data_IF_200639911873
#
_entry.id   IF_200639911873
#
_cell.length_a   1.000
_cell.length_b   1.000
_cell.length_c   1.000
_cell.angle_alpha   90.00
_cell.angle_beta   90.00
_cell.angle_gamma   90.00
#
_symmetry.space_group_name_H-M   'P 1'
#
loop_
_entity.id
_entity.type
_entity.pdbx_description
1 polymer ?
#
# COMPACT_ATOMS: atom_id res chain seq x y z
N UNK A 1 56.12 2.18 2.45
CA UNK A 1 54.68 1.22 1.67
C UNK A 1 53.62 1.48 2.31
N UNK A 2 53.30 0.69 3.44
CA UNK A 2 52.90 -0.48 4.28
C UNK A 2 51.09 0.55 4.10
N UNK A 3 51.39 1.56 4.33
CA UNK A 3 50.54 2.92 4.53
C UNK A 3 49.38 2.93 3.62
N UNK A 4 50.18 3.11 2.03
CA UNK A 4 49.44 3.80 1.13
C UNK A 4 48.92 2.33 0.71
N UNK A 5 49.08 1.39 0.99
CA UNK A 5 48.53 0.05 0.55
C UNK A 5 46.76 0.34 1.57
N UNK A 6 47.15 0.30 2.81
CA UNK A 6 46.26 0.31 3.64
C UNK A 6 45.19 1.23 3.85
N UNK A 7 45.55 2.70 2.92
CA UNK A 7 44.73 3.38 2.86
C UNK A 7 43.83 3.18 1.51
N UNK A 8 44.60 2.76 0.86
CA UNK A 8 43.60 2.10 -0.83
C UNK A 8 42.45 1.11 -0.48
N UNK A 9 42.90 0.07 0.46
CA UNK A 9 42.00 -0.90 0.65
C UNK A 9 40.67 -0.66 1.25
N UNK A 10 40.64 0.63 1.97
CA UNK A 10 39.77 1.18 2.95
C UNK A 10 38.97 2.05 2.54
N UNK A 11 39.58 2.41 1.16
CA UNK A 11 38.75 3.61 -0.07
C UNK A 11 38.03 2.82 -1.21
N UNK A 12 38.47 1.61 -1.07
CA UNK A 12 37.45 0.11 -1.68
C UNK A 12 36.94 -0.26 -1.31
N UNK A 13 36.71 -0.24 0.08
CA UNK A 13 35.94 -0.98 1.21
C UNK A 13 34.77 -0.10 1.13
N UNK A 14 35.15 1.39 1.28
CA UNK A 14 34.13 2.17 1.15
C UNK A 14 33.00 2.36 0.26
N UNK A 15 33.39 2.21 -0.65
CA UNK A 15 32.53 2.31 -2.04
C UNK A 15 31.81 1.50 -2.06
N UNK A 16 31.52 0.25 -1.58
CA UNK A 16 30.79 -0.85 -1.84
C UNK A 16 29.15 -0.46 -0.55
N UNK A 17 29.16 0.59 0.08
CA UNK A 17 27.80 1.06 0.27
C UNK A 17 26.89 0.81 -1.08
N UNK A 18 26.12 -0.70 -1.38
CA UNK A 18 25.32 -0.70 -1.98
C UNK A 18 23.86 0.12 -1.69
N UNK A 19 24.02 1.36 -2.48
CA UNK A 19 22.63 1.73 -2.70
C UNK A 19 21.08 0.71 -2.56
N UNK A 20 20.78 0.12 -1.53
CA UNK A 20 19.77 -1.19 -1.92
C UNK A 20 18.47 0.20 -2.08
N UNK A 21 18.16 0.62 -3.20
CA UNK A 21 17.23 1.21 -4.27
C UNK A 21 15.57 0.74 -3.17
N UNK A 22 15.55 1.52 -2.30
CA UNK A 22 13.92 0.72 -1.44
C UNK A 22 12.71 0.69 -2.62
N UNK A 23 12.10 -0.20 -2.89
CA UNK A 23 11.54 -0.50 -3.99
C UNK A 23 10.05 0.53 -3.17
N UNK A 24 10.01 1.26 -4.12
CA UNK A 24 8.21 1.89 -3.54
C UNK A 24 7.38 1.07 -4.29
N UNK A 25 6.21 0.72 -3.13
CA UNK A 25 4.94 0.09 -3.57
C UNK A 25 3.48 1.04 -2.89
N UNK A 26 2.64 0.48 -4.21
CA UNK A 26 1.81 1.68 -4.10
C UNK A 26 0.80 0.55 -3.60
N UNK A 27 -0.21 1.68 -2.57
CA UNK A 27 -1.18 0.18 -2.32
C UNK A 27 -2.41 1.30 -1.92
N UNK A 28 -3.85 0.94 -1.99
CA UNK A 28 -5.18 0.92 -1.40
C UNK A 28 -6.02 0.12 -0.65
N UNK A 29 -6.65 0.24 -0.08
CA UNK A 29 -7.61 -0.71 1.19
C UNK A 29 -8.93 -0.12 0.50
N UNK A 30 -9.41 -1.35 0.14
CA UNK A 30 -11.02 -1.72 -0.07
C UNK A 30 -11.85 -2.38 1.14
N UNK A 31 -13.09 -2.21 1.14
CA UNK A 31 -14.30 -2.87 1.94
C UNK A 31 -15.55 -2.71 1.59
N UNK A 32 -16.01 -3.49 1.48
CA UNK A 32 -17.72 -3.69 0.92
C UNK A 32 -18.02 -3.79 1.95
N UNK A 33 -19.52 -3.09 2.56
CA UNK A 33 -20.39 -3.27 3.60
C UNK A 33 -21.43 -3.95 2.91
N UNK A 34 -22.01 -5.30 3.10
CA UNK A 34 -23.27 -5.99 2.35
C UNK A 34 -24.84 -4.99 2.69
N UNK A 35 -24.58 -4.85 4.53
CA UNK A 35 -25.67 -4.38 5.35
C UNK A 35 -26.27 -3.22 4.78
N UNK A 36 -25.83 -1.90 4.56
CA UNK A 36 -26.08 -0.97 3.92
C UNK A 36 -25.29 -0.50 2.57
N UNK A 37 -24.91 -1.60 1.60
CA UNK A 37 -24.55 -1.60 0.23
C UNK A 37 -23.36 -0.41 0.35
N UNK A 38 -22.66 -0.29 1.16
CA UNK A 38 -21.08 0.78 1.29
C UNK A 38 -19.70 -0.23 0.46
N UNK A 39 -19.36 0.47 -0.45
CA UNK A 39 -18.09 0.55 -0.84
C UNK A 39 -17.02 1.49 -0.08
N UNK A 40 -16.08 0.60 0.36
CA UNK A 40 -15.25 2.08 0.81
C UNK A 40 -13.81 1.68 0.88
N UNK A 41 -13.12 2.67 0.25
CA UNK A 41 -11.47 2.37 0.06
C UNK A 41 -10.83 3.81 0.65
N UNK A 42 -9.60 3.48 0.56
CA UNK A 42 -8.85 4.48 0.52
C UNK A 42 -8.40 5.25 -0.50
N UNK A 43 -7.65 6.71 -0.04
CA UNK A 43 -6.47 6.94 -1.40
C UNK A 43 -5.64 6.00 -1.89
N UNK A 44 -5.22 6.20 -2.63
CA UNK A 44 -3.58 5.29 -3.64
C UNK A 44 -2.78 5.90 -2.61
N UNK A 45 -2.01 5.60 -1.92
CA UNK A 45 -0.82 5.44 -0.98
C UNK A 45 0.53 4.90 -1.54
N UNK A 46 1.95 5.45 -1.29
CA UNK A 46 2.62 4.77 -1.69
C UNK A 46 3.88 5.00 -0.57
N UNK A 47 4.85 4.10 -0.01
CA UNK A 47 5.51 3.74 0.75
C UNK A 47 6.82 3.10 0.10
N UNK A 48 7.68 2.81 1.30
CA UNK A 48 9.50 2.15 0.60
C UNK A 48 9.73 1.10 1.89
N UNK A 49 8.72 1.14 3.11
CA UNK A 49 8.89 0.35 4.16
C UNK A 49 8.51 -1.59 3.95
N UNK A 50 8.11 -1.98 3.01
CA UNK A 50 8.23 -3.01 2.71
C UNK A 50 6.71 -3.67 3.07
N UNK A 51 6.64 -5.04 2.98
CA UNK A 51 5.55 -5.96 2.99
C UNK A 51 4.99 -5.77 4.90
N UNK A 52 5.58 -5.26 5.61
CA UNK A 52 5.36 -5.63 6.82
C UNK A 52 4.42 -4.59 7.66
N UNK A 53 5.01 -3.26 6.62
CA UNK A 53 4.05 -1.81 6.81
C UNK A 53 2.79 -2.22 6.11
N UNK A 54 2.44 -3.24 5.01
CA UNK A 54 1.53 -3.03 4.12
C UNK A 54 0.52 -4.15 5.26
N UNK A 55 0.77 -4.88 5.46
CA UNK A 55 0.08 -5.49 6.43
C UNK A 55 -0.46 -5.30 7.55
N UNK A 56 0.59 -3.98 8.01
CA UNK A 56 0.03 -3.35 9.63
C UNK A 56 -1.40 -2.84 8.93
N UNK A 57 -0.92 -2.01 7.67
CA UNK A 57 -2.35 -1.24 7.02
C UNK A 57 -3.63 -1.77 6.96
N UNK A 58 -3.31 -3.25 6.51
CA UNK A 58 -4.32 -4.19 6.23
C UNK A 58 -5.24 -4.22 7.52
N UNK A 59 -3.91 -4.60 8.86
CA UNK A 59 -4.63 -4.65 10.25
C UNK A 59 -6.00 -3.95 10.77
N UNK A 60 -5.16 -2.23 10.43
CA UNK A 60 -5.47 -0.94 10.90
C UNK A 60 -6.75 -0.96 10.09
N UNK A 61 -6.89 -1.49 8.89
CA UNK A 61 -8.24 -1.46 8.33
C UNK A 61 -9.35 -2.13 8.54
N UNK A 62 -8.91 -3.19 8.67
CA UNK A 62 -9.89 -4.56 9.18
C UNK A 62 -10.65 -4.12 10.49
N UNK A 63 -9.58 -3.32 11.31
CA UNK A 63 -10.39 -2.83 12.64
C UNK A 63 -11.38 -1.73 12.34
N UNK A 64 -10.67 -0.79 11.74
CA UNK A 64 -11.41 0.09 11.42
C UNK A 64 -13.16 -0.31 10.57
N UNK A 65 -12.92 -1.12 9.93
CA UNK A 65 -14.07 -1.37 8.98
C UNK A 65 -14.80 -2.72 9.87
N UNK A 66 -14.54 -3.50 11.00
CA UNK A 66 -15.25 -3.95 11.87
C UNK A 66 -15.24 -3.14 13.10
N UNK A 67 -15.24 -1.75 13.46
CA UNK A 67 -15.45 -1.12 14.24
C UNK A 67 -16.99 0.07 13.45
N UNK A 68 -16.69 0.47 12.22
CA UNK A 68 -18.04 0.62 11.44
C UNK A 68 -18.93 -0.44 10.95
N UNK A 69 -18.62 -1.51 10.82
CA UNK A 69 -20.42 -2.21 10.84
C UNK A 69 -19.82 -3.45 11.30
N UNK A 70 -20.90 -4.26 11.96
CA UNK A 70 -21.50 -5.49 12.50
C UNK A 70 -21.17 -7.01 11.76
N UNK A 71 -19.92 -7.57 11.83
CA UNK A 71 -19.80 -8.69 11.20
C UNK A 71 -19.77 -9.00 9.85
N UNK A 72 -20.09 -7.96 8.95
CA UNK A 72 -20.47 -8.36 7.54
C UNK A 72 -19.59 -7.64 6.35
N UNK A 73 -18.40 -7.04 6.74
CA UNK A 73 -17.81 -6.45 5.68
C UNK A 73 -15.95 -6.86 5.04
N UNK A 74 -16.20 -7.26 4.40
CA UNK A 74 -14.65 -7.58 3.58
C UNK A 74 -13.59 -6.63 4.00
N UNK A 75 -12.35 -7.13 4.37
CA UNK A 75 -11.14 -6.14 4.00
C UNK A 75 -10.22 -6.22 3.09
N UNK A 76 -9.56 -5.76 2.14
CA UNK A 76 -8.80 -5.70 1.26
C UNK A 76 -7.75 -5.17 0.97
N UNK A 77 -6.35 -5.22 0.54
CA UNK A 77 -5.45 -4.59 0.47
C UNK A 77 -4.58 -4.86 -0.89
N UNK A 78 -5.06 -4.02 -1.48
CA UNK A 78 -4.62 -3.79 -3.34
C UNK A 78 -2.92 -2.67 -3.15
N UNK A 79 -1.78 -3.85 -3.52
CA UNK A 79 -0.45 -3.38 -4.06
C UNK A 79 0.13 -3.24 -5.33
N UNK A 80 0.91 -2.32 -5.50
CA UNK A 80 1.48 -2.71 -7.05
C UNK A 80 2.53 -1.98 -6.58
N UNK A 81 3.50 -2.32 -7.44
CA UNK A 81 5.00 -2.23 -7.80
C UNK A 81 5.05 -0.48 -8.86
N UNK A 82 3.82 -0.09 -9.70
CA UNK A 82 3.51 0.54 -10.66
C UNK A 82 2.70 1.51 -9.81
N UNK A 83 2.61 3.07 -10.15
CA UNK A 83 2.16 4.05 -9.44
C UNK A 83 0.40 3.87 -10.36
N UNK A 84 1.14 3.84 -11.64
CA UNK A 84 0.03 4.27 -12.71
C UNK A 84 -1.28 2.86 -12.99
N UNK A 85 -0.43 1.75 -12.76
CA UNK A 85 -1.94 0.25 -12.43
C UNK A 85 -2.47 0.20 -11.05
N UNK A 86 -1.68 1.02 -10.15
CA UNK A 86 -2.18 1.24 -8.93
C UNK A 86 -3.57 2.10 -9.10
N UNK A 87 -3.21 3.31 -9.79
CA UNK A 87 -4.55 4.40 -9.82
C UNK A 87 -5.13 4.13 -11.04
N UNK A 88 -5.43 3.09 -11.77
CA UNK A 88 -6.05 2.42 -13.00
C UNK A 88 -7.14 1.57 -12.30
N UNK A 89 -5.93 0.45 -11.06
CA UNK A 89 -6.98 0.07 -10.46
C UNK A 89 -7.83 0.13 -9.36
N UNK A 90 -7.56 1.42 -9.02
CA UNK A 90 -7.99 2.21 -7.87
C UNK A 90 -9.76 2.79 -8.71
N UNK A 91 -9.32 3.54 -9.47
CA UNK A 91 -10.29 4.25 -10.83
C UNK A 91 -11.20 3.19 -10.81
N UNK A 92 -10.88 1.86 -11.76
CA UNK A 92 -11.43 0.78 -12.48
C UNK A 92 -12.57 0.20 -11.00
N UNK A 93 -12.00 0.39 -9.97
CA UNK A 93 -13.26 -0.50 -8.75
C UNK A 93 -14.08 0.77 -8.41
N UNK A 94 -13.51 1.98 -8.27
CA UNK A 94 -14.86 3.12 -7.82
C UNK A 94 -15.54 3.05 -8.81
N UNK A 95 -15.79 2.92 -10.02
CA UNK A 95 -16.67 3.17 -11.27
C UNK A 95 -16.82 1.95 -11.11
N UNK A 96 -16.43 0.88 -10.94
CA UNK A 96 -17.61 -0.33 -11.26
C UNK A 96 -18.67 -0.73 -9.96
N UNK A 97 -18.48 -0.37 -8.64
CA UNK A 97 -19.11 0.08 -7.74
C UNK A 97 -20.11 0.85 -7.99
N UNK A 98 -19.39 2.00 -8.52
CA UNK A 98 -20.37 3.62 -8.77
C UNK A 98 -21.80 2.79 -9.40
N UNK A 99 -21.11 2.53 -10.38
CA UNK A 99 -21.79 2.10 -12.50
C UNK A 99 -22.63 0.89 -11.93
N UNK A 100 -22.68 -0.26 -11.20
CA UNK A 100 -23.43 -1.24 -10.89
C UNK A 100 -24.90 -1.02 -9.95
N UNK A 101 -24.73 0.35 -9.47
CA UNK A 101 -25.86 0.76 -8.65
C UNK A 101 -26.01 -0.33 -7.08
N UNK A 102 -25.25 -1.37 -7.38
CA UNK A 102 -24.94 -2.03 -5.91
C UNK A 102 -24.00 -1.40 -4.65
N UNK A 103 -23.53 -0.30 -4.54
CA UNK A 103 -23.02 0.46 -3.80
C UNK A 103 -23.05 2.02 -3.66
N UNK A 104 -23.25 2.53 -2.43
CA UNK A 104 -22.41 3.65 -2.23
C UNK A 104 -21.34 3.60 -2.33
N UNK A 105 -20.48 4.66 -3.04
CA UNK A 105 -19.34 4.54 -2.86
C UNK A 105 -18.27 5.92 -1.78
N UNK A 106 -17.69 5.50 -1.30
CA UNK A 106 -17.18 6.47 -0.36
C UNK A 106 -15.62 6.04 -0.06
N UNK A 107 -14.58 7.28 -0.34
CA UNK A 107 -13.20 7.28 -0.28
C UNK A 107 -12.98 8.23 1.62
N UNK A 108 -12.18 7.17 2.13
CA UNK A 108 -11.80 7.59 3.52
C UNK A 108 -10.69 8.02 3.85
N UNK A 109 -10.19 9.23 4.43
CA UNK A 109 -8.93 9.62 5.17
C UNK A 109 -8.84 8.40 5.85
N UNK A 110 -7.47 7.59 5.52
CA UNK A 110 -6.86 6.86 6.34
C UNK A 110 -6.07 7.07 6.64
#
# INVERSE_FOLDING_TARGET
MKIVLLLFTVVTLSSFMLIKKEKTIYYFCTSKIASNKTFLSTEVKSTTEGYNFIKEKINKWSTFIHNKSSNHATSDINYYDDSLKAVNEFNYEQKYYKDSAKFHVETVNF
#
